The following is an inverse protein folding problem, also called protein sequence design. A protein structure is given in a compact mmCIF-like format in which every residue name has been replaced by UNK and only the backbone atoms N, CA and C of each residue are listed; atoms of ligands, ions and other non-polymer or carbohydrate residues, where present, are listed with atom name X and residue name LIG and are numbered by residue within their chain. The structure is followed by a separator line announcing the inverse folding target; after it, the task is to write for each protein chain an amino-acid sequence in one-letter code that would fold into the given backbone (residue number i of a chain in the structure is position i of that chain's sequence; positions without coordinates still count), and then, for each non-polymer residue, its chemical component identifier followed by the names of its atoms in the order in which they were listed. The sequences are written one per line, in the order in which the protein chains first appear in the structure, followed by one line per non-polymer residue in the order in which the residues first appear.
data_IF_935420692773
#
_entry.id   IF_935420692773
#
_cell.length_a   1.000
_cell.length_b   1.000
_cell.length_c   1.000
_cell.angle_alpha   90.00
_cell.angle_beta   90.00
_cell.angle_gamma   90.00
#
_symmetry.space_group_name_H-M   'P 1'
#
loop_
_entity.id
_entity.type
_entity.pdbx_description
1 polymer ?
#
# COMPACT_ATOMS: atom_id res chain seq x y z
N UNK A 1 20.24 16.21 19.99
CA UNK A 1 20.45 16.22 19.16
C UNK A 1 19.64 15.73 17.61
N UNK A 2 19.53 16.43 16.93
CA UNK A 2 18.41 16.16 15.92
C UNK A 2 18.97 14.73 15.05
N UNK A 3 18.57 13.59 14.73
CA UNK A 3 18.96 12.70 13.96
C UNK A 3 19.08 12.88 12.55
N UNK A 4 19.99 13.08 11.75
CA UNK A 4 20.04 13.70 10.49
C UNK A 4 19.46 12.13 9.58
N UNK A 5 18.50 12.76 9.11
CA UNK A 5 17.29 11.93 7.83
C UNK A 5 18.13 11.86 7.16
N UNK A 6 17.90 10.59 6.56
CA UNK A 6 18.26 10.06 5.16
C UNK A 6 17.64 9.87 4.11
N UNK A 7 17.15 10.50 2.92
CA UNK A 7 16.07 9.75 2.10
C UNK A 7 16.44 8.63 1.53
N UNK A 8 15.55 7.84 1.48
CA UNK A 8 15.69 6.30 1.21
C UNK A 8 15.09 6.05 -0.25
N UNK A 9 16.00 4.75 -1.06
CA UNK A 9 15.21 4.69 -2.18
C UNK A 9 14.13 4.79 -2.59
N UNK A 10 13.95 4.73 -3.89
CA UNK A 10 12.31 5.47 -4.13
C UNK A 10 11.41 3.32 -4.43
N UNK A 11 10.57 3.10 -3.81
CA UNK A 11 10.41 1.84 -3.98
C UNK A 11 9.71 1.17 -5.17
N UNK A 12 10.01 -0.02 -5.39
CA UNK A 12 9.25 -0.02 -7.05
C UNK A 12 7.95 -0.79 -7.26
N UNK A 13 7.40 0.44 -7.74
CA UNK A 13 5.57 0.42 -7.68
C UNK A 13 4.78 -0.61 -8.64
N UNK A 14 5.89 -1.33 -9.19
CA UNK A 14 5.63 -2.66 -10.89
C UNK A 14 4.89 -4.13 -10.03
N UNK A 15 5.57 -4.21 -8.30
CA UNK A 15 5.32 -5.53 -7.87
C UNK A 15 3.49 -5.18 -7.40
N UNK A 16 3.04 -6.33 -7.04
CA UNK A 16 1.64 -6.29 -6.18
C UNK A 16 2.00 -5.61 -4.75
N UNK A 17 0.72 -5.13 -4.52
CA UNK A 17 0.68 -4.42 -3.01
C UNK A 17 0.84 -5.64 -2.09
N UNK A 18 1.61 -4.84 -1.32
CA UNK A 18 1.77 -5.88 -0.21
C UNK A 18 2.77 -4.79 1.01
N UNK A 19 2.05 -5.25 2.58
CA UNK A 19 2.44 -4.39 3.54
C UNK A 19 4.08 -3.86 3.51
N UNK A 20 4.79 -4.60 3.07
CA UNK A 20 6.46 -4.15 3.10
C UNK A 20 6.84 -3.44 1.86
N UNK A 21 5.87 -3.14 1.00
CA UNK A 21 6.21 -2.15 -0.24
C UNK A 21 5.44 -1.04 0.13
N UNK A 22 4.16 -0.60 0.86
CA UNK A 22 3.43 0.33 1.27
C UNK A 22 4.10 0.67 2.26
N UNK A 23 4.61 -0.11 3.42
CA UNK A 23 5.85 0.47 4.50
C UNK A 23 6.84 1.12 3.53
N UNK A 24 7.26 1.06 2.82
CA UNK A 24 9.11 1.40 2.14
C UNK A 24 8.07 2.43 1.37
N UNK A 25 6.77 2.95 0.63
CA UNK A 25 6.15 4.37 0.27
C UNK A 25 6.52 5.03 0.77
N UNK A 26 5.62 4.67 1.98
CA UNK A 26 5.34 5.78 3.41
C UNK A 26 6.66 6.17 3.83
N UNK A 27 8.10 5.08 4.34
CA UNK A 27 9.18 5.93 4.33
C UNK A 27 9.56 6.80 3.42
N UNK A 28 9.69 6.52 2.11
CA UNK A 28 10.22 7.43 1.19
C UNK A 28 9.75 8.63 1.32
N UNK A 29 8.39 8.60 1.33
CA UNK A 29 7.81 9.71 1.20
C UNK A 29 8.33 10.54 2.69
N UNK A 30 8.38 10.24 3.83
CA UNK A 30 8.73 10.58 5.25
C UNK A 30 10.40 10.91 4.75
N UNK A 31 11.15 10.49 4.91
CA UNK A 31 12.01 10.90 4.33
C UNK A 31 12.68 11.97 3.12
N UNK A 32 11.99 12.07 2.48
CA UNK A 32 11.60 12.86 1.32
C UNK A 32 11.58 14.10 1.89
N UNK A 33 10.78 14.25 3.02
CA UNK A 33 10.02 15.35 3.69
C UNK A 33 11.32 15.67 4.84
N UNK A 34 12.01 15.27 5.53
CA UNK A 34 13.14 15.15 6.32
C UNK A 34 12.79 15.20 7.40
N UNK A 35 11.23 14.38 7.45
CA UNK A 35 10.42 14.27 8.97
C UNK A 35 11.27 13.14 9.60
N UNK A 36 11.08 13.09 11.23
CA UNK A 36 11.69 12.41 11.84
C UNK A 36 10.99 11.23 12.17
N UNK A 37 10.68 10.07 12.50
CA UNK A 37 9.62 8.96 12.99
C UNK A 37 8.59 9.90 13.97
N UNK A 38 9.20 10.39 14.79
CA UNK A 38 8.27 11.15 16.49
C UNK A 38 7.34 12.26 15.34
N UNK A 39 7.95 13.11 14.30
CA UNK A 39 7.59 13.89 14.15
C UNK A 39 6.46 13.69 13.29
N UNK A 40 6.37 12.61 12.07
CA UNK A 40 5.81 11.90 11.41
C UNK A 40 4.54 11.37 11.81
N UNK A 41 4.88 10.61 13.19
CA UNK A 41 4.01 9.97 14.06
C UNK A 41 3.07 10.70 14.42
N UNK A 42 3.58 12.17 15.17
CA UNK A 42 2.38 13.26 15.77
C UNK A 42 1.86 13.81 14.36
N UNK A 43 2.27 13.78 13.43
CA UNK A 43 1.91 14.46 12.38
C UNK A 43 0.10 13.51 11.81
N UNK A 44 0.46 12.14 11.80
CA UNK A 44 -0.38 11.34 11.97
C UNK A 44 -1.27 11.21 13.04
N UNK A 45 -1.30 11.68 14.23
CA UNK A 45 -1.48 11.10 15.32
C UNK A 45 -1.23 9.95 15.76
N UNK A 46 -0.76 8.93 15.79
CA UNK A 46 -0.07 7.67 16.44
C UNK A 46 1.08 7.88 16.97
N UNK A 47 1.45 6.69 17.26
CA UNK A 47 2.02 5.96 18.63
C UNK A 47 3.47 6.09 17.93
N UNK A 48 4.29 6.73 17.99
CA UNK A 48 5.80 6.22 17.54
C UNK A 48 6.21 4.72 17.02
N UNK A 49 5.83 3.87 17.64
CA UNK A 49 5.84 2.73 17.82
C UNK A 49 5.06 1.82 16.37
N UNK A 50 4.24 2.09 16.14
CA UNK A 50 2.70 2.47 15.29
C UNK A 50 3.52 2.76 14.21
N UNK A 51 3.74 3.65 13.90
CA UNK A 51 4.10 4.35 12.90
C UNK A 51 5.31 3.23 12.49
N UNK A 52 6.46 3.03 13.21
CA UNK A 52 7.74 1.97 13.03
C UNK A 52 7.41 1.35 12.62
N UNK A 53 6.32 0.25 12.80
CA UNK A 53 5.39 -0.93 12.58
C UNK A 53 4.89 -0.81 11.42
N UNK A 54 4.22 0.24 10.59
CA UNK A 54 4.06 0.81 9.17
C UNK A 54 5.16 0.76 8.07
N UNK A 55 6.20 1.47 8.68
CA UNK A 55 6.99 1.76 7.74
C UNK A 55 8.01 0.51 7.66
N UNK A 56 8.49 -0.93 8.76
CA UNK A 56 8.68 -2.16 8.58
C UNK A 56 8.07 -3.31 7.79
N UNK A 57 6.56 -3.04 7.46
CA UNK A 57 5.64 -3.44 6.94
C UNK A 57 5.50 -4.84 7.78
N UNK A 58 5.35 -4.66 8.84
CA UNK A 58 4.54 -5.50 10.08
C UNK A 58 3.20 -6.11 10.08
N UNK A 59 3.14 -7.72 9.62
CA UNK A 59 1.62 -8.15 9.77
C UNK A 59 0.45 -7.99 10.89
N UNK A 60 1.00 -6.74 12.31
CA UNK A 60 0.27 -6.76 12.97
C UNK A 60 -0.43 -5.03 13.19
N UNK A 61 -0.12 -4.77 11.90
CA UNK A 61 -0.90 -3.03 11.63
C UNK A 61 -2.07 -3.32 11.49
N UNK A 62 -3.05 -2.19 12.36
CA UNK A 62 -3.93 -1.71 12.31
C UNK A 62 -4.40 -0.98 10.75
N UNK A 63 -5.31 -1.94 10.04
CA UNK A 63 -5.32 -1.26 8.74
C UNK A 63 -6.34 0.40 8.76
N UNK A 64 -6.68 0.63 9.69
CA UNK A 64 -7.20 2.35 10.03
C UNK A 64 -6.15 2.51 10.14
N UNK A 65 -5.13 2.59 11.15
CA UNK A 65 -3.94 3.35 11.30
C UNK A 65 -3.04 3.67 9.96
N UNK A 66 -3.01 2.79 9.57
CA UNK A 66 -2.31 2.63 7.89
C UNK A 66 -2.98 3.77 7.16
N UNK A 67 -4.26 3.52 6.75
CA UNK A 67 -5.10 4.69 5.78
C UNK A 67 -4.81 6.48 6.70
N UNK A 68 -4.90 6.21 7.68
CA UNK A 68 -4.61 7.65 8.52
C UNK A 68 -2.80 8.30 8.06
N UNK A 69 -2.15 7.36 7.89
CA UNK A 69 -0.52 7.78 7.61
C UNK A 69 -0.92 8.10 5.80
N UNK A 70 -1.48 7.06 5.33
CA UNK A 70 -1.56 7.52 3.75
C UNK A 70 -2.16 8.81 3.45
N UNK A 71 -3.39 8.86 3.99
CA UNK A 71 -4.23 10.09 3.86
C UNK A 71 -3.08 11.38 4.24
N UNK A 72 -2.78 11.32 5.50
CA UNK A 72 -1.92 12.18 6.01
C UNK A 72 -0.59 12.60 4.84
N UNK A 73 -0.10 11.74 4.14
CA UNK A 73 1.38 11.82 3.53
C UNK A 73 0.88 12.31 1.99
N UNK A 74 -0.81 12.40 1.78
CA UNK A 74 -1.11 12.40 0.15
C UNK A 74 -0.94 11.26 -0.74
N UNK A 75 -1.32 9.95 -0.22
CA UNK A 75 -0.79 8.45 -0.75
C UNK A 75 -2.16 8.21 -0.51
N UNK A 76 -2.68 8.34 -2.12
CA UNK A 76 -3.66 7.32 -2.17
C UNK A 76 -3.80 5.73 -3.11
N UNK A 77 -4.67 5.29 -2.56
CA UNK A 77 -5.02 3.58 -2.53
C UNK A 77 -5.78 3.50 -3.29
N UNK A 78 -5.70 2.74 -4.55
CA UNK A 78 -6.85 2.66 -5.49
C UNK A 78 -7.08 0.96 -5.75
N UNK A 79 -8.27 0.30 -5.88
CA UNK A 79 -8.74 -0.54 -5.64
C UNK A 79 -9.88 -1.19 -7.42
N UNK A 80 -8.91 -1.79 -8.27
CA UNK A 80 -9.74 -1.82 -9.26
C UNK A 80 -10.50 -3.08 -9.20
N UNK A 81 -11.39 -3.58 -10.05
CA UNK A 81 -12.34 -4.63 -10.05
C UNK A 81 -11.10 -5.81 -11.04
N UNK A 82 -11.56 -7.37 -10.11
CA UNK A 82 -10.83 -8.09 -10.74
C UNK A 82 -11.35 -8.37 -12.15
N UNK A 83 -10.65 -8.59 -13.09
CA UNK A 83 -10.65 -8.66 -14.80
C UNK A 83 -11.60 -10.41 -14.68
N UNK A 84 -12.65 -10.06 -14.42
CA UNK A 84 -13.50 -11.42 -15.30
C UNK A 84 -13.10 -11.39 -16.90
N UNK A 85 -11.99 -12.56 -16.78
CA UNK A 85 -11.97 -12.78 -18.56
C UNK A 85 -13.50 -14.10 -18.95
N UNK A 86 -13.50 -13.53 -18.98
CA UNK A 86 -15.38 -14.52 -19.21
C UNK A 86 -14.40 -15.31 -20.84
N UNK A 87 -13.74 -16.73 -20.38
CA UNK A 87 -13.46 -16.94 -21.67
C UNK A 87 -13.86 -18.68 -21.03
N UNK A 88 -15.40 -18.69 -21.09
CA UNK A 88 -15.91 -20.14 -21.59
C UNK A 88 -17.04 -19.70 -22.91
N UNK A 89 -16.77 -19.40 -24.25
CA UNK A 89 -17.26 -19.43 -25.17
C UNK A 89 -17.03 -20.75 -25.55
N UNK A 90 -16.90 -22.37 -25.33
CA UNK A 90 -17.09 -22.85 -26.32
C UNK A 90 -17.87 -24.07 -25.13
N UNK A 91 -19.01 -24.40 -25.28
CA UNK A 91 -19.34 -26.35 -25.30
C UNK A 91 -20.66 -25.81 -25.62
N UNK A 92 -21.68 -25.71 -27.14
CA UNK A 92 -22.68 -26.58 -27.41
C UNK A 92 -22.97 -26.28 -28.70
N UNK A 93 -23.03 -26.72 -29.77
CA UNK A 93 -23.53 -26.44 -30.95
C UNK A 93 -24.42 -27.42 -31.19
N UNK A 94 -25.59 -27.30 -30.21
CA UNK A 94 -26.65 -28.47 -30.41
C UNK A 94 -27.26 -27.91 -31.79
N UNK A 95 -26.62 -29.24 -32.86
CA UNK A 95 -27.19 -29.23 -33.90
C UNK A 95 -27.69 -30.82 -33.93
N UNK A 96 -28.99 -30.64 -33.43
CA UNK A 96 -29.93 -31.88 -33.45
C UNK A 96 -31.36 -30.86 -33.86
N UNK A 97 -30.76 -31.81 -35.49
CA UNK A 97 -32.27 -31.84 -36.37
C UNK A 97 -33.39 -32.71 -35.80
N UNK A 98 -34.18 -31.99 -35.73
CA UNK A 98 -35.57 -32.58 -35.02
C UNK A 98 -36.36 -32.42 -36.57
N UNK A 99 -36.46 -33.89 -37.20
CA UNK A 99 -37.24 -34.01 -38.51
C UNK A 99 -38.66 -34.74 -38.10
#
# INVERSE_FOLDING_TARGET
MARRVVVTPQPDLSQPADMALLGAVIRHRRTSLKLTLEDAAALCGISKQAYNNIELGSENVKVETLFKVLTAFGISLRVNAPAFTETDSDIGSASDDWL
#
